data_IF_784733164792
#
_entry.id   IF_784733164792
#
_cell.length_a   1.000
_cell.length_b   1.000
_cell.length_c   1.000
_cell.angle_alpha   90.00
_cell.angle_beta   90.00
_cell.angle_gamma   90.00
#
_symmetry.space_group_name_H-M   'P 1'
#
loop_
_entity.id
_entity.type
_entity.pdbx_description
1 polymer ?
#
# COMPACT_ATOMS: atom_id res chain seq x y z
N UNK A 1 -9.59 -1.17 -19.12
CA UNK A 1 -9.04 -1.32 -20.08
C UNK A 1 -9.70 -0.46 -21.64
N UNK A 2 -8.76 0.11 -22.35
CA UNK A 2 -9.05 0.41 -23.05
C UNK A 2 -8.56 -0.01 -24.68
N UNK A 3 -8.29 -0.94 -24.83
CA UNK A 3 -7.64 -1.64 -26.04
C UNK A 3 -6.59 -3.04 -25.17
N UNK A 4 -6.17 -3.64 -26.27
CA UNK A 4 -4.98 -5.09 -26.33
C UNK A 4 -3.97 -4.98 -27.43
N UNK A 5 -2.77 -5.33 -27.15
CA UNK A 5 -1.62 -4.71 -27.71
C UNK A 5 -0.57 -5.72 -27.64
N UNK A 6 0.57 -6.80 -28.43
CA UNK A 6 0.97 -7.25 -28.47
C UNK A 6 2.70 -6.32 -28.36
N UNK A 7 3.61 -6.45 -27.40
CA UNK A 7 4.57 -5.98 -27.56
C UNK A 7 6.30 -6.70 -27.34
N UNK A 8 6.37 -7.41 -28.35
CA UNK A 8 7.18 -8.32 -28.48
C UNK A 8 8.56 -8.18 -27.56
N UNK A 9 9.21 -6.96 -27.36
CA UNK A 9 10.29 -7.08 -26.26
C UNK A 9 9.70 -6.91 -24.87
N UNK A 10 8.52 -6.80 -24.54
CA UNK A 10 8.40 -6.94 -23.06
C UNK A 10 7.66 -8.17 -23.01
N UNK A 11 7.14 -8.79 -23.57
CA UNK A 11 6.96 -10.35 -23.72
C UNK A 11 7.98 -11.06 -23.36
N UNK A 12 9.16 -10.43 -23.24
CA UNK A 12 10.49 -11.27 -23.32
C UNK A 12 11.20 -10.82 -21.97
N UNK A 13 10.40 -10.07 -21.06
CA UNK A 13 11.10 -9.99 -19.02
C UNK A 13 10.14 -10.89 -18.36
N UNK A 14 10.27 -11.63 -17.33
CA UNK A 14 9.72 -12.27 -16.49
C UNK A 14 8.81 -11.42 -15.84
N UNK A 15 7.90 -12.02 -14.74
CA UNK A 15 7.36 -11.72 -13.89
C UNK A 15 7.98 -11.89 -12.72
N UNK A 16 7.32 -10.55 -11.39
CA UNK A 16 7.62 -10.40 -10.13
C UNK A 16 6.57 -10.17 -9.78
N UNK A 17 5.94 -10.59 -8.39
CA UNK A 17 5.32 -9.94 -7.49
C UNK A 17 5.91 -8.84 -6.48
N UNK A 18 7.20 -8.81 -6.74
CA UNK A 18 8.15 -7.27 -6.92
C UNK A 18 8.92 -6.75 -7.74
N UNK A 19 8.37 -6.64 -8.88
CA UNK A 19 8.77 -5.82 -10.23
C UNK A 19 9.93 -4.58 -9.34
N UNK A 20 10.56 -4.72 -10.08
CA UNK A 20 11.79 -3.82 -10.33
C UNK A 20 11.48 -2.52 -11.24
N UNK A 21 10.49 -3.10 -12.83
CA UNK A 21 10.32 -2.42 -13.37
C UNK A 21 8.71 -1.69 -13.60
N UNK A 22 8.30 -1.23 -14.50
CA UNK A 22 7.21 -1.05 -14.76
C UNK A 22 6.84 -1.09 -16.80
N UNK A 23 5.64 -0.94 -17.48
CA UNK A 23 5.73 -0.65 -18.30
C UNK A 23 4.21 0.39 -18.83
N UNK A 24 4.99 1.94 -19.35
CA UNK A 24 3.70 2.67 -19.51
C UNK A 24 3.55 2.79 -21.24
N UNK A 25 2.04 3.44 -21.52
CA UNK A 25 1.78 3.36 -22.72
C UNK A 25 1.40 4.77 -22.78
N UNK A 26 2.13 5.41 -24.00
CA UNK A 26 2.03 6.39 -25.06
C UNK A 26 0.98 5.81 -25.84
N UNK A 27 0.02 6.14 -25.92
CA UNK A 27 -1.22 5.20 -27.27
C UNK A 27 0.07 4.06 -27.63
N UNK A 28 -0.12 3.90 -28.57
CA UNK A 28 0.58 2.35 -29.05
C UNK A 28 2.12 2.29 -28.71
N UNK A 29 2.90 3.19 -28.02
CA UNK A 29 4.23 3.07 -27.34
C UNK A 29 4.16 2.57 -25.99
N UNK A 30 4.35 1.28 -25.68
CA UNK A 30 4.70 1.21 -24.01
C UNK A 30 6.05 0.97 -24.09
N UNK A 31 6.41 1.69 -22.66
CA UNK A 31 7.88 1.68 -22.03
C UNK A 31 8.05 1.18 -21.03
N UNK A 32 9.36 0.35 -21.33
CA UNK A 32 9.53 -0.30 -19.83
C UNK A 32 10.25 1.07 -18.74
N UNK A 33 10.37 0.97 -17.52
CA UNK A 33 10.50 1.71 -16.70
C UNK A 33 11.15 1.81 -15.46
N UNK A 34 12.36 2.04 -15.07
CA UNK A 34 12.60 1.41 -13.42
C UNK A 34 11.73 2.16 -12.42
N UNK A 35 11.53 0.97 -11.40
CA UNK A 35 11.48 1.59 -10.15
C UNK A 35 12.22 1.86 -9.11
N UNK A 36 14.21 1.55 -9.15
CA UNK A 36 15.03 1.74 -8.54
C UNK A 36 15.98 1.95 -9.62
N UNK A 37 16.96 2.89 -8.81
CA UNK A 37 18.61 3.60 -10.05
C UNK A 37 19.26 2.39 -10.49
N UNK A 38 19.00 0.90 -9.82
CA UNK A 38 20.34 0.44 -10.15
C UNK A 38 19.46 -0.77 -10.73
N UNK A 39 18.30 -0.78 -11.94
CA UNK A 39 17.77 -1.32 -12.51
C UNK A 39 18.84 -1.48 -14.07
N UNK A 40 19.31 -2.52 -14.83
CA UNK A 40 19.69 -2.33 -15.87
C UNK A 40 18.99 -3.22 -16.99
N UNK A 41 18.04 -2.26 -17.52
CA UNK A 41 16.69 -2.40 -18.21
C UNK A 41 17.05 -3.01 -19.25
N UNK A 42 18.41 -3.51 -19.87
CA UNK A 42 18.56 -4.44 -21.05
C UNK A 42 18.58 -5.55 -20.35
N UNK A 43 18.87 -5.64 -18.96
CA UNK A 43 19.24 -7.19 -18.04
C UNK A 43 18.05 -8.28 -18.15
N UNK A 44 17.40 -8.74 -19.16
CA UNK A 44 16.47 -9.86 -18.71
C UNK A 44 16.70 -10.75 -17.86
N UNK A 45 17.47 -11.57 -17.60
CA UNK A 45 17.35 -11.64 -15.58
C UNK A 45 17.19 -11.46 -14.98
N UNK A 46 17.51 -9.78 -14.34
CA UNK A 46 17.51 -9.63 -13.27
C UNK A 46 16.35 -8.22 -13.05
N UNK A 47 15.79 -8.20 -14.93
CA UNK A 47 14.66 -6.90 -14.41
C UNK A 47 13.30 -7.46 -15.16
N UNK A 48 12.19 -7.67 -13.84
CA UNK A 48 11.00 -7.72 -13.89
C UNK A 48 9.70 -6.86 -13.87
N UNK A 49 8.77 -7.19 -14.15
CA UNK A 49 7.17 -6.30 -14.29
C UNK A 49 6.23 -7.58 -13.70
N UNK A 50 5.46 -7.02 -12.91
CA UNK A 50 4.01 -7.40 -12.91
C UNK A 50 2.66 -7.99 -14.33
N UNK A 51 2.66 -9.27 -14.34
CA UNK A 51 1.66 -9.37 -15.20
C UNK A 51 0.27 -9.35 -14.50
N UNK A 52 0.45 -9.40 -13.10
CA UNK A 52 -0.99 -9.19 -12.53
C UNK A 52 -1.09 -8.13 -11.35
N UNK A 53 -2.22 -7.77 -11.06
CA UNK A 53 -2.66 -7.14 -9.63
C UNK A 53 -1.45 -7.64 -8.67
N UNK A 54 -0.92 -6.67 -7.93
CA UNK A 54 0.06 -6.53 -7.08
C UNK A 54 -0.83 -6.87 -5.19
N UNK A 55 -2.03 -6.25 -5.67
CA UNK A 55 -3.28 -5.76 -4.27
C UNK A 55 -3.67 -7.09 -4.18
N UNK A 56 -3.66 -8.17 -3.98
CA UNK A 56 -3.92 -9.67 -4.22
C UNK A 56 -3.42 -10.40 -2.85
N UNK A 57 -3.61 -11.48 -2.30
CA UNK A 57 -2.75 -12.52 -1.17
C UNK A 57 -1.80 -13.71 -2.16
N UNK A 58 -0.86 -13.99 -1.26
CA UNK A 58 0.20 -14.93 -1.74
C UNK A 58 -0.73 -16.14 -2.44
N UNK A 59 -1.36 -16.78 -2.20
CA UNK A 59 -2.76 -17.90 -2.36
C UNK A 59 -3.22 -17.14 -4.11
N UNK A 60 -3.75 -16.04 -4.21
CA UNK A 60 -4.32 -15.50 -4.96
C UNK A 60 -3.46 -15.32 -6.50
N UNK A 61 -2.06 -14.78 -6.35
CA UNK A 61 -1.12 -14.42 -6.57
C UNK A 61 -0.78 -15.57 -7.38
N UNK A 62 -0.37 -17.07 -6.64
CA UNK A 62 0.12 -18.01 -6.93
C UNK A 62 -0.83 -18.92 -7.91
N UNK A 63 -1.81 -18.94 -7.53
CA UNK A 63 -3.19 -19.41 -8.10
C UNK A 63 -3.22 -19.02 -9.66
N UNK A 64 -3.56 -17.61 -9.70
CA UNK A 64 -3.89 -16.77 -11.06
C UNK A 64 -2.73 -16.90 -11.79
N UNK A 65 -1.49 -16.77 -11.51
CA UNK A 65 0.01 -16.89 -12.34
C UNK A 65 -0.01 -18.74 -12.42
N UNK A 66 -0.29 -19.55 -11.82
CA UNK A 66 -0.38 -21.17 -12.13
C UNK A 66 -1.69 -21.54 -13.51
N UNK A 67 -2.94 -21.06 -13.27
CA UNK A 67 -3.75 -21.22 -13.94
C UNK A 67 -3.50 -20.54 -15.37
N UNK A 68 -2.98 -19.26 -15.63
CA UNK A 68 -2.78 -18.39 -16.67
C UNK A 68 -1.75 -18.49 -17.16
N UNK A 69 -0.75 -18.56 -16.51
CA UNK A 69 1.11 -18.78 -17.25
C UNK A 69 1.51 -19.92 -16.61
N UNK A 70 0.68 -20.47 -16.38
CA UNK A 70 1.00 -22.01 -16.00
C UNK A 70 2.69 -22.76 -15.51
N UNK A 71 3.10 -21.71 -14.31
CA UNK A 71 4.39 -21.97 -13.53
C UNK A 71 3.46 -21.28 -12.04
N UNK A 72 5.12 -22.13 -11.38
CA UNK A 72 4.72 -21.91 -9.46
C UNK A 72 6.18 -20.57 -9.36
N UNK A 73 4.89 -19.67 -8.88
CA UNK A 73 6.12 -17.90 -8.91
C UNK A 73 6.78 -18.01 -7.68
N UNK A 74 8.22 -18.07 -7.38
CA UNK A 74 9.16 -18.42 -6.11
C UNK A 74 9.94 -16.82 -6.26
N UNK A 75 9.71 -15.83 -6.85
CA UNK A 75 10.06 -14.33 -6.76
C UNK A 75 9.97 -14.07 -5.28
N UNK A 76 10.78 -13.35 -4.74
CA UNK A 76 11.35 -12.84 -3.56
C UNK A 76 9.95 -12.46 -2.31
N UNK A 77 8.84 -11.90 -2.98
CA UNK A 77 7.57 -11.77 -2.29
C UNK A 77 6.85 -12.85 -1.72
N UNK A 78 7.12 -13.88 -3.00
CA UNK A 78 5.92 -14.86 -2.77
C UNK A 78 6.87 -15.98 -1.85
N UNK A 79 8.24 -16.20 -1.59
CA UNK A 79 8.61 -16.58 -0.44
C UNK A 79 8.97 -15.94 0.70
N UNK A 80 8.92 -14.80 0.71
CA UNK A 80 8.99 -14.38 1.68
C UNK A 80 7.69 -14.36 3.11
N UNK A 81 7.79 -14.90 3.99
CA UNK A 81 6.53 -15.25 4.84
C UNK A 81 6.28 -13.65 5.46
N UNK A 82 6.69 -12.47 5.31
CA UNK A 82 6.24 -11.16 5.62
C UNK A 82 5.29 -10.92 4.90
N UNK A 83 4.87 -11.40 3.76
CA UNK A 83 3.86 -11.47 2.88
C UNK A 83 2.21 -11.65 3.70
N UNK A 84 2.27 -12.68 4.35
CA UNK A 84 1.39 -13.10 4.94
C UNK A 84 0.73 -12.17 5.99
N UNK A 85 1.42 -11.12 6.08
CA UNK A 85 0.86 -10.18 7.05
C UNK A 85 -0.57 -9.73 6.18
N UNK A 86 -0.50 -9.39 4.97
CA UNK A 86 -1.72 -8.41 4.12
C UNK A 86 -3.20 -9.74 4.12
N UNK A 87 -2.58 -10.93 5.07
CA UNK A 87 -3.65 -12.18 5.24
C UNK A 87 -3.52 -12.50 6.62
N UNK A 88 -3.34 -11.25 7.57
CA UNK A 88 -3.35 -11.64 9.05
C UNK A 88 -5.04 -11.18 9.72
N UNK A 89 -4.63 -11.92 10.71
CA UNK A 89 -6.29 -11.18 11.58
C UNK A 89 -5.36 -10.02 12.72
N UNK A 90 -6.84 -9.34 13.54
CA UNK A 90 -6.61 -9.22 15.03
C UNK A 90 -6.46 -10.13 15.99
N UNK A 91 -5.96 -10.00 17.15
CA UNK A 91 -5.96 -11.77 18.20
C UNK A 91 -7.10 -10.67 19.21
N UNK A 92 -8.08 -11.56 19.11
CA UNK A 92 -9.26 -11.52 19.99
C UNK A 92 -9.47 -11.34 21.76
N UNK A 93 -7.66 -11.33 22.31
CA UNK A 93 -7.67 -11.70 23.50
C UNK A 93 -6.87 -10.42 23.89
N UNK A 94 -6.65 -9.44 23.02
CA UNK A 94 -5.97 -7.85 23.21
C UNK A 94 -6.97 -6.64 23.62
N UNK A 95 -6.95 -6.00 24.47
CA UNK A 95 -8.01 -4.94 25.03
C UNK A 95 -7.89 -3.77 24.15
N UNK A 96 -6.61 -3.30 23.90
CA UNK A 96 -7.03 -1.87 23.93
C UNK A 96 -5.98 -1.38 22.11
N UNK A 97 -4.90 -2.33 21.83
CA UNK A 97 -4.45 -2.32 20.69
C UNK A 97 -4.07 -4.07 20.31
N UNK A 98 -4.80 -4.54 19.25
CA UNK A 98 -5.33 -5.87 18.92
C UNK A 98 -3.55 -6.13 18.29
N UNK A 99 -3.18 -7.44 18.70
CA UNK A 99 -1.68 -7.96 17.90
C UNK A 99 -2.45 -8.86 16.57
N UNK A 100 -1.37 -8.37 15.74
CA UNK A 100 -1.28 -8.82 14.21
C UNK A 100 -0.57 -10.17 14.12
N UNK A 101 -2.09 -11.22 14.20
CA UNK A 101 -1.64 -12.40 13.69
C UNK A 101 -1.66 -13.06 12.64
N UNK A 102 -0.39 -13.52 11.81
CA UNK A 102 -0.32 -14.37 10.49
C UNK A 102 -0.77 -15.57 10.48
N UNK A 103 -2.21 -15.56 9.63
CA UNK A 103 -2.69 -16.75 9.90
C UNK A 103 -1.87 -17.73 8.64
N UNK A 104 -1.78 -18.04 7.96
CA UNK A 104 -0.88 -17.84 6.73
C UNK A 104 0.43 -18.32 6.98
N UNK A 105 1.27 -19.02 6.05
CA UNK A 105 3.19 -19.69 6.50
C UNK A 105 3.16 -19.62 7.49
N UNK A 106 4.62 -19.70 7.92
CA UNK A 106 5.32 -19.63 9.27
C UNK A 106 5.18 -18.73 10.07
N UNK A 107 5.13 -18.91 11.71
CA UNK A 107 5.44 -17.67 12.46
C UNK A 107 5.80 -18.34 13.74
N UNK A 108 6.75 -17.47 14.77
CA UNK A 108 7.36 -17.90 15.72
C UNK A 108 6.03 -18.77 16.47
N UNK A 109 5.39 -17.45 16.78
CA UNK A 109 4.33 -17.61 17.81
C UNK A 109 2.79 -19.06 17.47
N UNK A 110 3.48 -19.94 15.53
CA UNK A 110 2.64 -20.38 15.33
C UNK A 110 3.20 -21.90 15.52
N UNK A 111 2.35 -23.14 16.17
CA UNK A 111 2.97 -24.45 16.68
C UNK A 111 3.06 -25.05 14.86
N UNK A 112 4.08 -25.51 14.89
CA UNK A 112 4.09 -26.12 13.35
C UNK A 112 3.12 -27.85 13.12
N UNK A 113 2.81 -28.29 14.23
CA UNK A 113 2.03 -29.34 14.37
C UNK A 113 0.71 -29.55 14.40
N UNK A 114 -0.04 -28.42 15.41
CA UNK A 114 -1.58 -28.13 15.65
C UNK A 114 -2.22 -26.74 15.06
N UNK A 115 -1.28 -25.94 14.48
CA UNK A 115 -1.25 -25.11 13.83
C UNK A 115 -2.08 -24.08 14.83
N UNK A 116 -2.10 -24.37 15.68
CA UNK A 116 -2.20 -23.21 17.17
C UNK A 116 -1.46 -22.24 16.85
N UNK A 117 -2.33 -20.34 17.00
CA UNK A 117 -1.44 -19.19 17.14
C UNK A 117 -1.71 -18.99 18.93
N UNK A 118 -0.23 -18.80 19.42
CA UNK A 118 -0.07 -18.16 20.90
C UNK A 118 -0.19 -16.60 20.80
N UNK A 119 -0.46 -15.74 20.96
CA UNK A 119 -0.35 -14.36 20.95
C UNK A 119 0.98 -14.01 21.60
N UNK A 120 2.09 -13.20 20.90
CA UNK A 120 2.98 -13.10 21.29
C UNK A 120 2.93 -11.73 22.13
N UNK A 121 1.77 -11.26 21.89
CA UNK A 121 1.72 -9.95 23.04
C UNK A 121 1.05 -10.04 24.84
N UNK A 122 -0.23 -11.08 24.34
CA UNK A 122 -0.80 -11.23 25.61
C UNK A 122 -0.74 -13.05 26.20
N UNK A 123 0.03 -13.73 24.95
CA UNK A 123 0.38 -15.47 26.00
C UNK A 123 -0.75 -16.12 25.50
N UNK A 124 -2.06 -15.80 24.86
CA UNK A 124 -3.09 -16.53 25.06
C UNK A 124 -3.78 -17.30 23.49
N UNK A 125 -3.60 -18.56 23.67
CA UNK A 125 -4.27 -19.12 22.40
C UNK A 125 -5.30 -18.38 22.04
N UNK A 126 -5.23 -18.25 20.67
CA UNK A 126 -6.40 -17.77 20.04
C UNK A 126 -7.56 -18.93 19.29
N UNK A 127 -8.23 -19.22 19.67
CA UNK A 127 -9.44 -19.95 19.70
C UNK A 127 -9.91 -20.02 18.00
N UNK A 128 -9.91 -21.76 17.67
CA UNK A 128 -9.71 -21.90 16.42
C UNK A 128 -10.83 -21.46 15.86
N UNK A 129 -12.06 -21.47 15.99
CA UNK A 129 -13.27 -20.79 16.04
C UNK A 129 -13.15 -19.20 15.30
N UNK A 130 -12.23 -18.19 15.86
CA UNK A 130 -11.78 -17.12 15.64
C UNK A 130 -10.75 -17.11 14.64
N UNK A 131 -9.86 -18.17 14.90
CA UNK A 131 -9.33 -17.79 12.97
C UNK A 131 -10.15 -18.38 11.91
N UNK A 132 -11.40 -19.36 12.39
CA UNK A 132 -12.00 -19.47 10.80
C UNK A 132 -12.90 -18.33 11.04
N UNK A 133 -13.36 -17.60 11.43
CA UNK A 133 -14.18 -16.30 11.43
C UNK A 133 -13.29 -15.66 10.38
N UNK A 134 -11.81 -15.78 10.78
CA UNK A 134 -10.94 -14.35 10.06
C UNK A 134 -11.27 -15.23 8.56
N UNK A 135 -11.04 -16.41 8.45
CA UNK A 135 -10.65 -16.87 6.98
C UNK A 135 -12.01 -16.48 6.08
N UNK A 136 -12.31 -17.19 7.00
CA UNK A 136 -14.49 -16.69 6.23
C UNK A 136 -14.93 -15.40 5.69
N UNK A 137 -14.52 -14.85 6.81
CA UNK A 137 -14.42 -13.17 6.12
C UNK A 137 -13.55 -12.69 4.77
N UNK A 138 -12.69 -13.40 5.17
CA UNK A 138 -11.85 -13.29 4.03
C UNK A 138 -12.69 -13.77 2.75
N UNK A 139 -12.73 -14.86 2.46
CA UNK A 139 -13.39 -15.58 1.67
C UNK A 139 -14.84 -15.25 1.44
N UNK A 140 -15.70 -14.35 2.42
CA UNK A 140 -16.90 -13.59 1.65
C UNK A 140 -16.59 -12.41 0.89
N UNK A 141 -15.20 -11.96 1.15
CA UNK A 141 -15.02 -10.50 0.10
C UNK A 141 -14.81 -10.94 -1.22
N UNK A 142 -14.33 -12.57 -1.37
CA UNK A 142 -13.69 -12.87 -2.62
C UNK A 142 -15.15 -13.78 -3.21
N UNK A 143 -16.34 -13.83 -2.73
CA UNK A 143 -17.29 -14.22 -3.40
C UNK A 143 -18.11 -13.18 -3.95
N UNK A 144 -18.05 -12.66 -2.90
CA UNK A 144 -18.66 -10.72 -3.54
C UNK A 144 -17.90 -10.04 -4.79
N UNK A 145 -16.34 -10.40 -4.87
CA UNK A 145 -15.38 -9.63 -5.95
C UNK A 145 -15.99 -11.04 -7.49
N UNK A 146 -16.05 -12.20 -6.88
CA UNK A 146 -16.11 -12.90 -8.18
C UNK A 146 -17.56 -13.13 -8.50
N UNK A 147 -18.43 -12.83 -7.97
CA UNK A 147 -20.10 -12.69 -8.54
C UNK A 147 -20.35 -11.84 -9.05
N UNK A 148 -19.81 -10.03 -8.77
CA UNK A 148 -19.75 -8.74 -8.69
C UNK A 148 -21.22 -8.64 -8.38
N UNK A 149 -21.24 -8.89 -6.99
CA UNK A 149 -22.67 -8.12 -6.40
C UNK A 149 -22.71 -7.19 -5.84
N UNK A 150 -21.55 -6.44 -5.85
CA UNK A 150 -21.97 -4.81 -5.70
C UNK A 150 -22.51 -3.98 -7.53
N UNK A 151 -22.28 -5.18 -8.07
CA UNK A 151 -22.35 -4.34 -9.87
C UNK A 151 -23.97 -4.64 -9.82
N UNK A 152 -24.69 -5.14 -8.81
CA UNK A 152 -25.68 -5.78 -8.92
C UNK A 152 -27.02 -4.95 -7.88
N UNK A 153 -26.13 -4.35 -6.80
CA UNK A 153 -26.81 -4.02 -6.13
C UNK A 153 -27.28 -2.23 -6.26
N UNK A 154 -28.09 -1.58 -5.94
CA UNK A 154 -28.35 -0.23 -5.88
C UNK A 154 -27.53 0.66 -5.12
N UNK A 155 -26.84 2.00 -5.49
CA UNK A 155 -25.57 2.31 -5.33
C UNK A 155 -26.22 2.69 -3.50
N UNK A 156 -26.82 3.20 -3.28
CA UNK A 156 -27.24 3.49 -2.12
C UNK A 156 -26.77 1.83 -1.44
N UNK A 157 -27.40 0.92 -1.51
CA UNK A 157 -27.45 -0.29 -0.79
C UNK A 157 -26.45 -0.63 -0.70
N UNK A 158 -25.32 -0.83 -1.65
CA UNK A 158 -23.77 -1.39 -2.23
C UNK A 158 -23.04 -0.29 -0.84
N UNK A 159 -23.39 1.19 -1.11
CA UNK A 159 -22.50 1.81 0.09
C UNK A 159 -23.03 1.45 1.81
N UNK A 160 -24.13 1.13 2.06
CA UNK A 160 -24.73 0.78 2.63
C UNK A 160 -24.09 -0.79 3.90
N UNK A 161 -24.10 -1.46 2.78
CA UNK A 161 -23.80 -2.75 2.91
C UNK A 161 -22.10 -2.58 2.86
N UNK A 162 -21.50 -2.62 2.12
CA UNK A 162 -20.14 -2.24 2.23
C UNK A 162 -19.38 -1.32 3.79
N UNK A 163 -19.52 -0.41 3.88
CA UNK A 163 -19.73 0.70 5.43
C UNK A 163 -19.99 -0.81 6.25
N UNK A 164 -21.04 -1.27 6.03
CA UNK A 164 -21.61 -2.42 7.64
C UNK A 164 -20.72 -3.71 7.50
N UNK A 165 -20.32 -3.94 6.40
CA UNK A 165 -19.15 -4.80 6.02
C UNK A 165 -17.83 -4.63 6.90
N UNK A 166 -17.56 -3.41 6.67
CA UNK A 166 -16.00 -3.24 6.37
C UNK A 166 -16.22 -2.78 8.22
N UNK A 167 -17.24 -1.99 8.94
CA UNK A 167 -17.45 -1.51 10.62
C UNK A 167 -17.01 -3.29 11.12
N UNK A 168 -17.89 -4.54 10.19
CA UNK A 168 -17.64 -5.33 10.87
C UNK A 168 -16.61 -6.51 11.10
N UNK A 169 -15.67 -6.29 9.98
CA UNK A 169 -14.58 -6.93 9.76
C UNK A 169 -13.17 -6.09 10.33
N UNK A 170 -13.02 -4.67 10.42
CA UNK A 170 -12.52 -4.01 11.42
C UNK A 170 -12.01 -4.78 12.67
N UNK A 171 -13.22 -5.17 13.43
CA UNK A 171 -12.94 -6.09 14.08
C UNK A 171 -12.08 -7.34 14.59
N UNK A 172 -12.08 -8.05 13.33
CA UNK A 172 -11.31 -9.20 13.01
C UNK A 172 -10.00 -9.31 12.36
N UNK A 173 -10.25 -8.38 11.14
CA UNK A 173 -8.70 -8.43 9.74
C UNK A 173 -7.85 -6.93 10.23
N UNK A 174 -6.87 -6.53 10.66
CA UNK A 174 -5.78 -5.27 10.55
C UNK A 174 -6.27 -4.68 9.12
N UNK A 175 -5.98 -3.54 9.28
CA UNK A 175 -6.11 -2.51 8.26
C UNK A 175 -5.01 -2.69 6.55
N UNK A 176 -3.90 -2.73 7.28
CA UNK A 176 -3.17 -4.04 6.32
C UNK A 176 -3.32 -4.93 5.19
N UNK A 177 -4.28 -5.62 6.02
CA UNK A 177 -5.29 -6.87 5.27
C UNK A 177 -5.92 -6.23 4.33
N UNK A 178 -5.95 -7.46 3.08
CA UNK A 178 -6.00 -7.09 1.62
C UNK A 178 -7.48 -6.93 1.24
N UNK A 179 -8.33 -7.83 1.79
CA UNK A 179 -9.05 -8.24 1.68
C UNK A 179 -10.27 -7.17 2.41
N UNK A 180 -9.42 -5.60 3.51
CA UNK A 180 -9.84 -4.49 4.10
C UNK A 180 -10.26 -3.80 3.02
N UNK A 181 -8.67 -4.20 2.32
CA UNK A 181 -8.74 -2.82 0.78
C UNK A 181 -8.97 -3.10 -0.11
N UNK A 182 -9.54 -4.42 -0.32
CA UNK A 182 -10.59 -4.85 -1.89
C UNK A 182 -11.91 -3.75 -1.37
N UNK A 183 -12.70 -4.36 0.14
CA UNK A 183 -13.80 -3.79 0.31
C UNK A 183 -13.96 -1.98 0.20
N UNK A 184 -12.77 -1.26 0.62
CA UNK A 184 -12.02 0.13 0.66
C UNK A 184 -12.11 0.36 -1.14
N UNK A 185 -11.76 -0.60 -2.37
CA UNK A 185 -11.70 -0.04 -3.59
C UNK A 185 -13.41 0.12 -4.01
N UNK A 186 -14.23 -1.42 -3.47
CA UNK A 186 -15.83 -1.21 -3.96
C UNK A 186 -16.10 -0.44 -3.48
N UNK A 187 -16.03 0.54 -2.38
CA UNK A 187 -16.56 1.64 -1.59
C UNK A 187 -16.03 2.88 -2.43
N UNK A 188 -14.76 3.07 -2.25
CA UNK A 188 -14.80 4.68 -2.64
C UNK A 188 -14.97 5.17 -4.06
N UNK A 189 -15.65 4.06 -5.24
CA UNK A 189 -16.21 4.85 -6.28
C UNK A 189 -18.13 5.22 -6.07
N UNK A 190 -18.15 4.63 -5.23
CA UNK A 190 -19.39 4.76 -4.70
C UNK A 190 -20.04 6.13 -3.85
N UNK A 191 -18.57 6.71 -3.10
CA UNK A 191 -19.02 7.34 -2.49
C UNK A 191 -19.27 8.64 -3.34
N UNK A 192 -19.39 10.00 -2.62
CA UNK A 192 -20.15 11.34 -3.48
C UNK A 192 -18.97 11.84 -3.75
N UNK A 193 -18.10 12.39 -4.83
CA UNK A 193 -17.05 13.66 -4.63
C UNK A 193 -16.44 14.53 -4.12
N UNK A 194 -18.26 14.54 -3.66
CA UNK A 194 -17.82 16.25 -1.99
C UNK A 194 -17.59 15.93 -1.05
N UNK A 195 -17.73 14.53 -0.88
CA UNK A 195 -16.93 13.79 0.18
C UNK A 195 -16.15 13.88 0.63
N UNK A 196 -15.15 14.18 0.95
CA UNK A 196 -13.64 14.94 1.00
C UNK A 196 -13.20 13.76 2.50
N UNK A 197 -14.26 13.85 3.21
CA UNK A 197 -13.66 13.30 4.74
C UNK A 197 -14.14 11.89 4.61
N UNK A 198 -14.85 11.47 3.93
CA UNK A 198 -14.96 9.92 3.85
C UNK A 198 -13.87 9.77 3.13
N UNK A 199 -13.81 10.10 1.54
CA UNK A 199 -12.88 9.67 1.13
C UNK A 199 -11.11 9.85 1.61
N UNK A 200 -11.11 10.96 2.18
CA UNK A 200 -9.82 10.80 2.95
C UNK A 200 -9.45 9.60 3.58
N UNK A 201 -10.60 9.32 4.83
CA UNK A 201 -10.54 7.92 5.86
C UNK A 201 -10.21 6.93 5.14
N UNK A 202 -11.25 6.73 4.02
CA UNK A 202 -11.04 5.85 3.26
C UNK A 202 -9.65 5.27 2.52
N UNK A 203 -8.94 6.37 2.12
CA UNK A 203 -7.66 6.36 1.79
C UNK A 203 -6.58 6.02 2.57
N UNK A 204 -6.50 6.61 3.88
CA UNK A 204 -5.81 6.22 4.87
C UNK A 204 -5.70 5.16 5.66
N UNK A 205 -7.28 4.63 5.37
CA UNK A 205 -7.37 3.24 5.77
C UNK A 205 -6.57 2.16 5.46
N UNK A 206 -6.75 2.63 3.69
CA UNK A 206 -6.05 1.59 3.06
C UNK A 206 -4.65 1.65 2.56
N UNK A 207 -3.98 2.56 3.25
CA UNK A 207 -2.25 3.25 2.95
C UNK A 207 -1.44 2.13 3.22
N UNK A 208 -1.53 1.24 4.13
CA UNK A 208 -0.54 0.46 5.03
C UNK A 208 -0.41 -0.90 3.85
N UNK A 209 -1.48 -1.21 3.14
CA UNK A 209 -1.81 -2.09 2.44
C UNK A 209 -1.16 -1.76 1.39
N UNK A 210 -1.70 -0.65 1.00
CA UNK A 210 -1.47 -0.69 -0.51
C UNK A 210 0.36 -0.15 -0.90
N UNK A 211 1.13 0.38 0.53
CA UNK A 211 2.43 0.72 0.65
C UNK A 211 2.94 -0.72 0.64
N UNK A 212 2.56 -1.74 1.08
CA UNK A 212 2.84 -2.87 1.47
C UNK A 212 3.19 -3.72 -0.01
N UNK A 213 2.05 -3.95 -0.72
CA UNK A 213 1.89 -4.36 -2.11
C UNK A 213 2.27 -3.89 -3.22
N UNK A 214 2.82 -2.80 -3.40
CA UNK A 214 3.51 -2.24 -4.12
C UNK A 214 4.91 -1.39 -3.90
N UNK A 215 5.93 -1.79 -4.56
CA UNK A 215 6.97 -1.42 -4.38
C UNK A 215 6.93 0.27 -4.60
N UNK A 216 8.11 1.04 -3.31
CA UNK A 216 8.04 2.28 -3.39
C UNK A 216 7.69 3.08 -3.89
N UNK A 217 8.79 3.29 -5.72
CA UNK A 217 8.60 4.07 -6.60
C UNK A 217 7.17 3.90 -7.31
N UNK A 218 6.44 2.44 -7.05
CA UNK A 218 5.36 2.21 -8.28
C UNK A 218 4.40 3.53 -7.91
N UNK A 219 3.90 4.20 -9.49
CA UNK A 219 2.83 5.19 -9.33
C UNK A 219 1.63 4.84 -8.95
N UNK A 220 0.94 3.56 -8.24
CA UNK A 220 -0.03 3.53 -7.81
C UNK A 220 0.26 4.06 -6.58
N UNK A 221 1.34 4.20 -5.89
CA UNK A 221 1.52 4.67 -4.42
C UNK A 221 1.41 5.87 -4.99
N UNK A 222 1.81 6.64 -5.74
CA UNK A 222 1.98 8.21 -5.96
C UNK A 222 0.59 8.49 -6.12
N UNK A 223 -0.28 7.89 -6.82
CA UNK A 223 -1.47 8.22 -7.31
C UNK A 223 -2.38 8.16 -5.93
N UNK A 224 -2.27 6.62 -4.91
CA UNK A 224 -3.14 6.96 -3.50
C UNK A 224 -2.65 8.08 -2.71
N UNK A 225 -0.88 8.39 -2.54
CA UNK A 225 -0.73 9.50 -1.71
C UNK A 225 -0.69 10.87 -2.53
N UNK A 226 -0.98 10.66 -3.69
CA UNK A 226 -1.88 11.96 -3.86
C UNK A 226 -3.14 12.24 -4.11
N UNK A 227 -4.23 11.06 -3.82
CA UNK A 227 -5.57 11.36 -3.35
C UNK A 227 -5.58 11.64 -2.12
N UNK A 228 -4.18 11.01 -0.59
CA UNK A 228 -4.95 11.42 0.54
C UNK A 228 -4.13 12.74 0.44
N UNK A 229 -3.30 13.66 -0.06
CA UNK A 229 -2.74 14.88 0.08
C UNK A 229 -3.82 15.77 -0.67
N UNK A 230 -4.74 15.51 -1.67
CA UNK A 230 -5.60 15.98 -2.18
C UNK A 230 -6.77 15.80 -1.38
N UNK A 231 -7.32 15.53 -0.78
CA UNK A 231 -8.45 15.11 0.44
C UNK A 231 -7.92 15.97 1.97
N UNK A 232 -6.55 15.63 2.35
CA UNK A 232 -6.47 16.65 3.35
C UNK A 232 -5.86 18.40 2.69
N UNK A 233 -6.19 18.40 1.63
CA UNK A 233 -6.08 20.09 0.95
C UNK A 233 -7.17 20.64 1.34
N UNK A 234 -8.44 19.46 0.72
CA UNK A 234 -9.97 20.08 0.71
C UNK A 234 -10.33 19.74 1.97
N UNK A 235 -9.66 19.04 2.92
CA UNK A 235 -10.20 19.32 4.54
C UNK A 235 -9.61 20.02 5.38
N UNK A 236 -8.76 21.17 4.60
CA UNK A 236 -7.96 22.44 5.38
C UNK A 236 -7.38 21.89 6.22
N UNK A 237 -6.16 20.66 6.16
CA UNK A 237 -5.02 20.16 6.25
C UNK A 237 -3.57 20.47 5.23
N UNK A 238 -3.49 21.87 5.08
CA UNK A 238 -2.21 21.86 4.26
C UNK A 238 -0.86 21.70 4.78
N UNK A 239 -0.67 21.45 5.61
CA UNK A 239 0.45 20.51 6.05
C UNK A 239 0.74 19.62 5.68
N UNK A 240 -0.81 18.77 6.54
CA UNK A 240 -0.69 16.97 5.93
C UNK A 240 -0.86 17.21 4.25
N UNK A 241 -1.40 17.51 3.28
CA UNK A 241 -1.63 17.77 1.57
C UNK A 241 -0.07 18.12 1.74
N UNK A 242 0.83 18.85 1.50
CA UNK A 242 1.97 19.36 1.20
C UNK A 242 2.94 17.36 1.44
N UNK A 243 3.36 17.47 2.73
CA UNK A 243 4.10 16.21 3.00
C UNK A 243 2.93 15.06 1.83
N UNK A 244 1.63 14.41 1.95
CA UNK A 244 1.71 13.40 0.91
C UNK A 244 1.63 13.69 -0.76
N UNK A 245 1.89 14.75 -0.91
CA UNK A 245 1.61 15.51 -2.22
C UNK A 245 2.88 15.55 -2.60
N UNK A 246 4.04 16.24 -1.78
CA UNK A 246 5.40 15.70 -1.97
C UNK A 246 5.97 14.53 -1.79
N UNK A 247 5.53 13.55 -1.59
CA UNK A 247 6.06 11.81 -1.22
C UNK A 247 5.55 11.12 -3.10
N UNK A 248 4.35 11.91 -3.34
CA UNK A 248 3.51 12.03 -4.31
C UNK A 248 4.32 11.87 -5.56
N UNK A 249 4.57 13.30 -5.71
CA UNK A 249 5.57 14.21 -6.98
C UNK A 249 6.57 12.64 -6.88
N UNK A 250 7.58 12.61 -6.37
CA UNK A 250 8.95 12.38 -6.51
C UNK A 250 8.84 11.58 -6.90
N UNK A 251 7.78 10.43 -6.51
CA UNK A 251 7.46 9.01 -7.12
C UNK A 251 6.93 8.79 -8.42
N UNK A 252 5.72 9.65 -8.86
CA UNK A 252 5.64 9.84 -10.26
C UNK A 252 6.30 10.82 -11.24
N UNK A 253 7.61 11.58 -11.13
CA UNK A 253 8.51 12.01 -11.40
C UNK A 253 9.68 11.38 -11.59
N UNK A 254 10.29 10.38 -10.82
CA UNK A 254 10.78 9.47 -11.31
C UNK A 254 10.93 8.45 -12.20
N UNK A 255 9.52 7.72 -11.76
CA UNK A 255 9.38 6.75 -12.95
C UNK A 255 9.00 6.83 -14.24
N UNK A 256 7.92 8.04 -14.65
CA UNK A 256 7.07 8.87 -15.33
C UNK A 256 8.33 10.03 -16.11
N UNK A 257 9.11 10.83 -15.47
CA UNK A 257 9.70 11.75 -15.60
C UNK A 257 8.66 13.27 -15.62
N UNK A 258 9.36 14.33 -15.43
CA UNK A 258 9.06 15.45 -15.27
C UNK A 258 7.54 15.70 -16.43
N UNK A 259 7.85 15.69 -17.62
CA UNK A 259 6.69 16.03 -18.67
C UNK A 259 5.35 15.22 -18.96
N UNK A 260 5.53 13.86 -17.62
CA UNK A 260 4.16 13.20 -18.07
C UNK A 260 3.50 14.32 -17.23
N UNK A 261 2.18 13.91 -18.03
CA UNK A 261 0.49 14.67 -17.58
C UNK A 261 0.49 14.56 -15.96
N UNK A 262 0.38 13.40 -15.62
CA UNK A 262 -0.01 12.88 -14.19
C UNK A 262 1.54 13.80 -13.22
N UNK A 263 2.69 13.80 -13.76
CA UNK A 263 3.60 14.57 -12.87
C UNK A 263 3.39 15.77 -12.65
N UNK A 264 3.06 16.66 -14.08
CA UNK A 264 2.89 17.88 -14.03
C UNK A 264 1.34 18.11 -13.32
N UNK A 265 0.38 17.74 -13.34
CA UNK A 265 -0.87 17.27 -12.47
C UNK A 265 -0.60 17.47 -10.56
N UNK A 266 0.07 16.22 -10.56
CA UNK A 266 0.88 16.26 -9.07
C UNK A 266 1.91 17.40 -8.29
N UNK A 267 2.46 17.86 -9.49
CA UNK A 267 3.14 18.85 -9.36
C UNK A 267 2.37 20.61 -9.06
N UNK A 268 0.98 20.73 -9.75
CA UNK A 268 0.27 21.83 -9.63
C UNK A 268 -0.36 21.48 -8.27
N UNK A 269 -0.58 20.26 -8.02
CA UNK A 269 -1.53 20.25 -6.67
C UNK A 269 -0.65 20.38 -5.02
N UNK A 270 0.79 20.11 -5.52
CA UNK A 270 1.40 19.79 -4.50
C UNK A 270 1.99 22.04 -4.43
N UNK A 271 2.39 22.61 -5.40
CA UNK A 271 2.25 23.94 -5.31
C UNK A 271 0.97 24.71 -4.79
N UNK A 272 -0.42 24.23 -4.85
CA UNK A 272 -0.94 24.71 -4.23
C UNK A 272 -1.07 24.78 -2.68
N UNK A 273 -1.13 23.42 -2.61
CA UNK A 273 -1.15 23.35 -0.81
C UNK A 273 0.31 24.01 -0.10
N UNK A 274 1.78 24.18 -0.99
CA UNK A 274 2.59 25.11 -0.38
C UNK A 274 2.35 26.65 -0.60
N UNK A 275 1.00 26.30 -1.56
CA UNK A 275 0.48 28.10 -1.44
C UNK A 275 -0.05 28.58 -0.07
N UNK A 276 -1.28 27.50 0.22
CA UNK A 276 -1.74 27.49 1.16
C UNK A 276 -0.73 27.41 2.85
N UNK A 277 0.01 26.23 2.63
CA UNK A 277 1.30 26.51 4.15
C UNK A 277 1.86 27.30 4.07
N UNK A 278 2.01 28.28 3.02
CA UNK A 278 2.27 30.06 3.30
C UNK A 278 1.50 31.06 3.55
N UNK A 279 0.19 30.68 3.98
CA UNK A 279 -0.78 31.96 3.85
C UNK A 279 -1.14 31.32 5.32
N UNK A 280 -1.42 30.47 6.03
CA UNK A 280 -1.26 29.93 7.25
C UNK A 280 -0.31 30.30 8.67
N UNK A 281 1.16 30.18 7.62
CA UNK A 281 1.99 30.29 8.13
C UNK A 281 1.84 32.23 8.08
N UNK A 282 1.73 32.91 7.18
CA UNK A 282 1.50 34.73 7.51
C UNK A 282 0.72 34.87 8.29
N UNK A 283 -0.46 34.53 8.76
CA UNK A 283 -2.06 34.42 9.52
C UNK A 283 -1.14 34.29 10.61
N UNK A 284 -0.74 33.01 11.25
CA UNK A 284 0.12 32.71 12.54
C UNK A 284 0.79 33.80 12.89
N UNK A 285 2.19 34.09 12.30
CA UNK A 285 2.93 35.29 12.08
C UNK A 285 2.62 37.00 12.72
N UNK A 286 1.03 37.57 11.64
CA UNK A 286 0.23 38.30 11.83
C UNK A 286 -0.44 38.32 13.44
N UNK A 287 -1.26 37.37 13.62
CA UNK A 287 -2.00 37.13 14.92
C UNK A 287 -0.82 37.27 16.24
N UNK A 288 0.77 36.70 15.92
CA UNK A 288 1.87 36.60 16.92
C UNK A 288 2.36 37.89 17.40
N UNK A 289 2.23 38.68 15.76
CA UNK A 289 2.63 40.59 16.19
C UNK A 289 1.39 41.32 17.04
N UNK A 290 0.51 41.10 16.93
CA UNK A 290 -0.68 41.74 17.73
C UNK A 290 -1.18 41.73 18.85
N UNK A 291 -0.52 40.29 19.12
CA UNK A 291 -0.09 39.79 20.95
C UNK A 291 0.61 40.68 21.45
N UNK A 292 1.63 41.55 21.00
CA UNK A 292 3.02 42.38 22.05
C UNK A 292 2.13 43.30 22.76
N UNK A 293 1.44 42.68 23.99
CA UNK A 293 1.68 43.58 25.01
C UNK A 293 2.78 44.91 24.94
N UNK A 294 2.24 46.05 25.23
CA UNK A 294 3.36 46.76 25.68
C UNK A 294 4.26 46.84 26.96
N UNK A 295 5.99 46.41 26.78
CA UNK A 295 6.29 46.23 28.17
C UNK A 295 6.78 46.82 28.91
N UNK A 296 5.83 47.76 29.51
CA UNK A 296 6.34 48.95 30.65
C UNK A 296 6.68 48.27 31.87
N UNK A 297 7.79 48.99 31.72
CA UNK A 297 9.13 49.22 32.75
C UNK A 297 8.84 49.42 34.02
N UNK A 298 8.67 48.56 34.66
CA UNK A 298 8.70 48.77 36.44
C UNK A 298 9.33 47.46 37.35
N UNK A 299 10.48 47.74 37.91
CA UNK A 299 11.12 47.10 38.73
C UNK A 299 10.07 47.20 40.15
N UNK A 300 10.22 45.76 40.46
CA UNK A 300 10.31 45.37 42.26
C UNK A 300 10.41 44.00 42.65
N UNK A 301 11.52 43.49 43.84
CA UNK A 301 11.90 42.09 44.14
C UNK A 301 10.38 41.57 45.02
N UNK A 302 10.53 40.12 44.38
CA UNK A 302 10.52 39.45 45.93
C UNK A 302 9.78 37.65 45.11
N UNK A 303 10.50 36.97 45.74
CA UNK A 303 9.80 35.19 45.63
C UNK A 303 9.40 34.90 47.07
N UNK A 304 9.25 33.41 47.72
CA UNK A 304 8.65 32.49 46.91
C UNK A 304 7.64 31.58 46.74
N UNK A 305 7.25 30.49 46.52
CA UNK A 305 6.54 29.08 46.69
C UNK A 305 5.35 28.67 45.96
N UNK A 306 5.76 27.69 45.23
CA UNK A 306 5.08 26.13 45.51
C UNK A 306 3.63 26.36 45.48
N UNK A 307 2.75 25.92 44.86
CA UNK A 307 2.09 24.16 44.89
C UNK A 307 1.33 23.29 43.46
N UNK A 308 1.11 22.40 43.27
CA UNK A 308 0.09 21.39 42.93
C UNK A 308 -0.94 22.37 42.05
N UNK A 309 -2.20 22.38 41.00
CA UNK A 309 -2.00 21.36 40.02
C UNK A 309 -2.81 22.28 38.59
N UNK A 310 -2.85 20.97 37.20
CA UNK A 310 -3.10 20.10 37.03
C UNK A 310 -3.30 20.82 35.21
N UNK A 311 -3.16 19.62 34.62
CA UNK A 311 -3.30 19.23 33.18
C UNK A 311 -2.45 17.69 32.00
N UNK A 312 -2.90 16.51 32.10
CA UNK A 312 -2.25 15.89 31.31
C UNK A 312 -2.91 16.24 29.52
N UNK A 313 -2.25 15.20 29.06
CA UNK A 313 -2.75 14.93 27.66
C UNK A 313 -2.76 15.48 26.28
N UNK A 314 -2.15 15.96 24.88
CA UNK A 314 -1.44 14.22 24.25
C UNK A 314 -0.41 14.59 23.59
N UNK A 315 0.36 14.25 23.49
CA UNK A 315 1.75 14.08 22.89
C UNK A 315 2.26 12.91 22.52
N UNK A 316 1.62 12.27 21.36
CA UNK A 316 2.34 10.95 20.89
C UNK A 316 3.22 11.39 20.09
N UNK A 317 4.60 11.64 20.03
CA UNK A 317 5.39 11.64 19.06
C UNK A 317 5.61 10.59 18.29
N UNK A 318 5.61 11.02 16.36
CA UNK A 318 6.26 9.99 15.68
C UNK A 318 7.58 10.63 15.74
N UNK A 319 8.41 9.47 16.36
CA UNK A 319 9.79 9.64 15.94
C UNK A 319 10.46 9.15 14.61
N UNK A 320 11.11 10.09 14.07
CA UNK A 320 11.53 10.06 12.73
C UNK A 320 12.70 8.89 12.59
N UNK A 321 13.30 7.95 12.82
CA UNK A 321 14.09 6.86 12.72
C UNK A 321 13.60 5.40 12.13
N UNK A 322 14.28 4.75 11.22
CA UNK A 322 15.50 5.34 10.58
C UNK A 322 15.45 5.43 9.37
N UNK A 323 16.36 5.93 8.95
CA UNK A 323 17.22 6.26 7.71
C UNK A 323 18.19 5.92 8.08
N UNK A 324 19.14 5.05 8.06
CA UNK A 324 20.69 4.95 8.21
C UNK A 324 21.07 4.26 6.90
N UNK A 325 22.25 4.93 6.66
CA UNK A 325 22.53 4.67 5.26
C UNK A 325 23.61 3.41 5.41
N UNK A 326 23.34 2.17 5.10
CA UNK A 326 24.34 1.23 4.93
C UNK A 326 25.49 0.81 3.82
N UNK A 327 26.62 2.09 4.30
CA UNK A 327 27.92 1.37 3.10
C UNK A 327 28.11 0.12 3.27
N UNK A 328 28.61 -0.10 1.56
CA UNK A 328 29.35 -2.17 2.28
C UNK A 328 30.49 -1.61 2.08
N UNK A 329 31.48 -1.92 3.74
CA UNK A 329 33.00 -2.17 3.41
C UNK A 329 33.42 -3.43 2.53
N UNK A 330 34.70 -2.64 1.63
CA UNK A 330 35.19 -4.14 1.13
C UNK A 330 36.02 -4.88 1.64
N UNK A 331 35.51 -6.89 1.74
CA UNK A 331 36.63 -7.67 2.09
C UNK A 331 37.63 -8.42 0.76
N UNK A 332 38.50 -8.59 0.70
CA UNK A 332 39.37 -9.77 -0.29
C UNK A 332 38.84 -10.98 -0.47
N UNK A 333 38.61 -11.69 -1.16
CA UNK A 333 39.10 -13.24 -0.34
C UNK A 333 38.66 -14.20 -1.79
N UNK A 334 40.09 -14.85 -2.57
CA UNK A 334 39.61 -16.62 -2.40
C UNK A 334 38.54 -16.86 -2.68
N UNK A 335 37.72 -17.60 -4.16
CA UNK A 335 38.23 -18.58 -5.11
C UNK A 335 37.71 -19.74 -4.76
N UNK A 336 37.73 -20.55 -6.07
CA UNK A 336 37.43 -21.67 -6.58
C UNK A 336 36.00 -22.10 -6.69
N UNK A 337 35.73 -22.55 -8.03
CA UNK A 337 35.55 -23.32 -8.87
C UNK A 337 35.00 -24.72 -8.40
N UNK A 338 33.77 -25.24 -9.52
CA UNK A 338 33.24 -26.19 -9.69
C UNK A 338 32.27 -26.45 -10.89
N UNK A 339 32.16 -27.08 -11.48
CA UNK A 339 31.72 -27.25 -12.78
C UNK A 339 30.28 -28.00 -12.76
N UNK A 340 29.29 -28.20 -13.70
CA UNK A 340 28.60 -30.04 -13.67
C UNK A 340 27.12 -29.19 -13.75
N UNK A 341 25.84 -29.91 -14.42
CA UNK A 341 26.08 -30.00 -15.93
C UNK A 341 24.35 -29.96 -16.30
N UNK A 342 24.41 -30.27 -17.63
CA UNK A 342 23.39 -30.79 -18.68
C UNK A 342 21.61 -30.37 -18.33
N UNK A 343 21.92 -29.80 -19.60
CA UNK A 343 20.12 -29.75 -20.53
C UNK A 343 20.16 -31.24 -20.83
N UNK A 344 18.64 -31.21 -20.97
CA UNK A 344 18.34 -32.12 -21.99
C UNK A 344 17.30 -31.14 -22.78
N UNK A 345 16.87 -31.77 -24.43
CA UNK A 345 15.85 -30.93 -25.03
C UNK A 345 14.79 -31.72 -25.19
N UNK A 346 14.01 -31.05 -25.67
CA UNK A 346 12.50 -31.49 -26.84
C UNK A 346 11.91 -32.78 -26.17
N UNK A 347 10.37 -32.74 -25.80
CA UNK A 347 9.83 -33.62 -27.38
C UNK A 347 8.43 -32.41 -27.41
N UNK A 348 7.68 -32.17 -28.76
CA UNK A 348 6.64 -31.56 -28.60
C UNK A 348 5.52 -32.69 -28.63
N UNK A 349 3.92 -32.37 -28.39
CA UNK A 349 3.07 -33.44 -29.18
C UNK A 349 1.76 -31.74 -28.64
N UNK A 350 0.65 -31.78 -29.80
CA UNK A 350 -0.12 -31.09 -29.79
C UNK A 350 -1.33 -31.10 -28.66
N UNK A 351 -2.15 -30.38 -28.32
CA UNK A 351 -3.43 -30.45 -27.74
C UNK A 351 -4.35 -29.23 -27.61
N UNK A 352 -4.83 -28.85 -28.67
CA UNK A 352 -5.89 -27.64 -28.55
C UNK A 352 -6.14 -26.66 -27.47
N UNK A 353 -6.39 -25.64 -27.64
CA UNK A 353 -6.44 -24.67 -26.58
C UNK A 353 -8.08 -23.95 -26.60
N UNK A 354 -8.67 -24.27 -25.67
CA UNK A 354 -9.64 -23.25 -25.53
C UNK A 354 -9.92 -21.93 -24.99
N UNK A 355 -9.97 -21.23 -25.87
CA UNK A 355 -9.68 -19.40 -25.24
C UNK A 355 -11.14 -18.60 -24.17
N UNK A 356 -10.48 -19.17 -22.83
CA UNK A 356 -11.20 -18.42 -22.03
C UNK A 356 -10.07 -17.46 -20.73
N UNK A 357 -9.37 -16.24 -21.30
CA UNK A 357 -8.39 -15.60 -20.38
C UNK A 357 -8.96 -14.03 -19.67
N UNK A 358 -8.62 -13.80 -18.89
CA UNK A 358 -8.86 -12.22 -18.04
C UNK A 358 -9.42 -11.04 -18.99
N UNK A 359 -10.16 -10.34 -18.20
CA UNK A 359 -10.20 -9.01 -17.84
C UNK A 359 -11.16 -8.43 -16.07
N UNK A 360 -10.01 -8.35 -15.04
CA UNK A 360 -10.73 -7.97 -13.45
C UNK A 360 -10.17 -6.83 -13.43
N UNK A 361 -10.40 -5.91 -13.64
CA UNK A 361 -9.89 -4.50 -12.50
C UNK A 361 -10.67 -3.57 -12.65
N UNK A 362 -10.63 -2.43 -12.05
CA UNK A 362 -12.13 -1.30 -12.19
C UNK A 362 -11.32 -0.07 -12.54
N UNK A 363 -12.19 0.48 -13.19
CA UNK A 363 -11.75 1.80 -13.63
C UNK A 363 -11.03 3.28 -12.61
N UNK A 364 -10.33 3.72 -12.64
CA UNK A 364 -9.74 4.62 -12.02
C UNK A 364 -10.81 6.44 -12.81
N UNK A 365 -11.61 6.37 -12.03
CA UNK A 365 -12.24 7.17 -12.00
C UNK A 365 -11.53 9.19 -11.59
N UNK A 366 -11.48 9.97 -12.37
CA UNK A 366 -11.09 11.19 -11.59
C UNK A 366 -11.74 12.18 -12.65
N UNK A 367 -12.45 13.03 -12.46
CA UNK A 367 -13.52 14.25 -13.46
C UNK A 367 -12.79 14.85 -14.27
#
# INVERSE_FOLDING_TARGET
EIGKGLYLDLCAYDHSCRPNTIYTCKGFVATLRALDRNVSLNDRSATFYSYINLLSSSQERKKLLKDTWYFDCQCARCIDNNDNIITSMLCPSCSETPERLCIFGEAPYKNKLTQILTCPKCHVDVPKEKVLEAIDAMRFVDRILEKKEIEQMPKKQAVCFLKGLMERFARILPNVNVYMCKIIQLLLPLIDPSDNETLLRLHLESEECVRFCYPPNHPAVGVHLSNIGYFFLRCGHPHRAELYLAMAYEIVKFTLGSDHAMTVSKYALLEEARREVREVRRIIIDQSSRFQVPVTSSSMTSKPKSVYDDKQRVETVITVSSLEQVHPEEKEGSSELADLAHRPQNHLHDSQADEHAASLSPSASQP
#
